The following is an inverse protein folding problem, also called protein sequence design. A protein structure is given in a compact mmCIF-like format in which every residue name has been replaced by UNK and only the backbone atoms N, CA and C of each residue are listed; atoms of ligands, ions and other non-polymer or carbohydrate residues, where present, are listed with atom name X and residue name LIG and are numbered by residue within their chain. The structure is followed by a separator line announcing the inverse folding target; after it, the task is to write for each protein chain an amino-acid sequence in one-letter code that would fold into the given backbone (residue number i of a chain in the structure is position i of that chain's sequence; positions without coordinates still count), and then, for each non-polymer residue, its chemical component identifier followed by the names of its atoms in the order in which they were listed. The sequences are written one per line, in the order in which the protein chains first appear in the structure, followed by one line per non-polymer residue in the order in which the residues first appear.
data_IF_076952695668
#
_entry.id   IF_076952695668
#
_cell.length_a   1.000
_cell.length_b   1.000
_cell.length_c   1.000
_cell.angle_alpha   90.00
_cell.angle_beta   90.00
_cell.angle_gamma   90.00
#
_symmetry.space_group_name_H-M   'P 1'
#
loop_
_entity.id
_entity.type
_entity.pdbx_description
1 polymer ?
#
# COMPACT_ATOMS: atom_id res chain seq x y z
N UNK A 1 49.21 8.91 22.09
CA UNK A 1 47.90 9.45 22.00
C UNK A 1 47.81 9.75 21.09
N UNK A 2 46.92 8.75 20.36
CA UNK A 2 46.66 8.23 18.74
C UNK A 2 45.53 7.71 18.72
N UNK A 3 44.26 7.87 19.08
CA UNK A 3 43.10 7.06 19.10
C UNK A 3 42.01 7.83 18.97
N UNK A 4 41.88 9.39 18.56
CA UNK A 4 40.48 10.03 18.23
C UNK A 4 39.90 10.16 17.10
N UNK A 5 40.74 9.68 15.82
CA UNK A 5 40.21 9.80 14.38
C UNK A 5 39.88 8.56 13.93
N UNK A 6 40.03 7.73 14.79
CA UNK A 6 39.85 6.12 13.98
C UNK A 6 37.87 5.90 14.43
N UNK A 7 38.01 6.41 15.68
CA UNK A 7 36.37 6.45 16.17
C UNK A 7 35.43 7.13 15.85
N UNK A 8 35.64 8.44 15.49
CA UNK A 8 34.59 9.45 14.89
C UNK A 8 34.45 9.09 13.37
N UNK A 9 35.26 7.99 12.46
CA UNK A 9 34.84 7.75 11.61
C UNK A 9 33.67 6.54 11.18
N UNK A 10 34.00 5.68 12.50
CA UNK A 10 33.29 4.46 13.20
C UNK A 10 31.91 5.42 13.24
N UNK A 11 32.12 6.27 14.35
CA UNK A 11 30.63 6.71 15.08
C UNK A 11 29.40 7.38 13.62
N UNK A 12 30.61 8.31 12.30
CA UNK A 12 29.63 8.43 11.23
C UNK A 12 29.32 7.32 10.33
N UNK A 13 30.15 6.10 10.42
CA UNK A 13 29.83 4.77 9.33
C UNK A 13 28.10 4.29 10.03
N UNK A 14 28.24 4.22 11.68
CA UNK A 14 27.27 3.78 12.12
C UNK A 14 25.66 4.96 11.93
N UNK A 15 26.31 5.94 12.11
CA UNK A 15 24.83 6.76 12.18
C UNK A 15 24.34 6.98 10.50
N UNK A 16 24.69 6.54 9.59
CA UNK A 16 24.87 6.63 8.02
C UNK A 16 24.34 5.40 7.82
N UNK A 17 24.86 4.17 8.65
CA UNK A 17 24.03 2.50 8.24
C UNK A 17 22.62 2.83 8.93
N UNK A 18 22.57 3.18 10.17
CA UNK A 18 20.83 3.30 10.90
C UNK A 18 20.20 4.33 10.31
N UNK A 19 20.63 5.83 9.30
CA UNK A 19 19.45 6.45 8.85
C UNK A 19 19.13 5.61 7.64
N UNK A 20 20.04 5.10 7.02
CA UNK A 20 19.91 3.97 5.67
C UNK A 20 19.05 3.23 6.16
N UNK A 21 18.66 2.56 7.06
CA UNK A 21 17.94 1.32 7.61
C UNK A 21 16.83 2.00 8.18
N UNK A 22 16.53 3.03 8.30
CA UNK A 22 15.32 3.56 9.08
C UNK A 22 14.62 4.19 7.94
N UNK A 23 15.09 5.04 6.57
CA UNK A 23 14.29 5.15 5.48
C UNK A 23 13.79 4.23 4.87
N UNK A 24 14.47 2.86 4.68
CA UNK A 24 14.34 1.83 4.39
C UNK A 24 12.91 1.02 5.11
N UNK A 25 12.50 1.32 6.52
CA UNK A 25 10.97 0.83 6.54
C UNK A 25 9.96 1.48 6.44
N UNK A 26 10.36 3.20 5.77
CA UNK A 26 9.17 3.59 5.31
C UNK A 26 8.15 3.41 4.24
N UNK A 27 9.06 2.36 3.45
CA UNK A 27 8.20 2.06 1.87
C UNK A 27 6.70 1.15 2.22
N UNK A 28 6.98 0.44 3.40
CA UNK A 28 6.34 -0.86 3.58
C UNK A 28 4.98 -1.07 3.70
N UNK A 29 4.18 0.25 4.16
CA UNK A 29 2.81 0.51 4.22
C UNK A 29 2.03 0.64 2.80
N UNK A 30 1.56 -0.20 2.63
CA UNK A 30 0.44 0.06 1.65
C UNK A 30 -0.68 -0.42 2.34
N UNK A 31 -2.08 0.71 2.38
CA UNK A 31 -2.59 0.63 2.76
C UNK A 31 -3.75 -0.40 1.96
N UNK A 32 -3.99 -1.70 2.54
CA UNK A 32 -4.92 -2.58 1.49
C UNK A 32 -6.31 -2.03 1.49
N UNK A 33 -6.96 -1.38 1.09
CA UNK A 33 -8.07 -0.74 0.86
C UNK A 33 -9.21 -2.56 0.32
N UNK A 34 -9.95 -2.66 1.30
CA UNK A 34 -10.49 -3.69 1.10
C UNK A 34 -11.92 -3.46 0.47
N UNK A 35 -12.13 -3.55 -0.89
CA UNK A 35 -13.86 -3.50 -1.22
C UNK A 35 -14.83 -4.08 -0.67
N UNK A 36 -16.06 -3.29 0.09
CA UNK A 36 -17.02 -4.29 0.52
C UNK A 36 -17.78 -4.78 -0.09
N UNK A 37 -17.73 -4.89 -1.43
CA UNK A 37 -18.38 -5.98 -2.37
C UNK A 37 -17.67 -7.39 -2.08
N UNK A 38 -16.38 -7.40 -1.82
CA UNK A 38 -15.31 -8.57 -2.00
C UNK A 38 -15.91 -9.48 -0.80
N UNK A 39 -16.95 -8.49 0.16
CA UNK A 39 -17.12 -9.35 1.46
C UNK A 39 -18.20 -10.10 1.15
N UNK A 40 -19.00 -9.75 0.16
CA UNK A 40 -20.21 -10.03 -0.69
C UNK A 40 -20.38 -10.96 -1.62
N UNK A 41 -18.67 -11.46 -1.76
CA UNK A 41 -19.00 -12.96 -2.71
C UNK A 41 -18.88 -14.22 -2.09
N UNK A 42 -20.37 -14.93 -2.79
CA UNK A 42 -19.96 -15.77 -1.97
C UNK A 42 -19.66 -16.95 -3.48
N UNK A 43 -18.96 -18.14 -3.24
CA UNK A 43 -18.87 -18.95 -4.18
C UNK A 43 -19.77 -20.09 -4.39
N UNK A 44 -19.66 -20.40 -5.65
CA UNK A 44 -21.15 -21.28 -6.08
C UNK A 44 -20.39 -22.72 -6.44
N UNK A 45 -21.15 -24.33 -6.10
CA UNK A 45 -20.55 -25.36 -6.27
C UNK A 45 -19.67 -25.68 -7.97
N UNK A 46 -20.20 -24.59 -8.74
CA UNK A 46 -19.96 -24.51 -9.81
C UNK A 46 -18.78 -24.17 -10.79
N UNK A 47 -18.75 -23.41 -9.17
CA UNK A 47 -16.97 -22.38 -9.98
C UNK A 47 -17.01 -21.30 -9.95
N UNK A 48 -18.46 -20.91 -10.43
CA UNK A 48 -18.89 -19.28 -10.09
C UNK A 48 -19.21 -18.50 -8.95
N UNK A 49 -19.11 -17.26 -8.85
CA UNK A 49 -19.91 -16.32 -7.83
C UNK A 49 -21.19 -15.67 -7.83
N UNK A 50 -21.95 -15.87 -6.84
CA UNK A 50 -23.33 -15.58 -6.59
C UNK A 50 -23.02 -13.78 -6.59
N UNK A 51 -24.15 -13.37 -7.37
CA UNK A 51 -23.78 -11.64 -7.96
C UNK A 51 -25.12 -11.70 -7.53
N UNK A 52 -24.91 -11.00 -6.48
CA UNK A 52 -26.33 -10.17 -5.99
C UNK A 52 -26.95 -8.73 -6.04
N UNK A 53 -27.92 -8.66 -5.92
CA UNK A 53 -28.21 -7.12 -6.52
C UNK A 53 -27.20 -5.92 -5.48
N UNK A 54 -27.14 -6.14 -4.39
CA UNK A 54 -26.63 -5.64 -3.18
C UNK A 54 -24.64 -5.17 -3.38
N UNK A 55 -24.68 -6.62 -3.99
CA UNK A 55 -23.16 -6.58 -4.53
C UNK A 55 -22.66 -5.69 -5.67
N UNK A 56 -23.82 -5.60 -6.73
CA UNK A 56 -24.20 -5.22 -8.04
C UNK A 56 -23.91 -3.55 -7.81
N UNK A 57 -24.88 -2.95 -7.25
CA UNK A 57 -24.91 -1.81 -6.85
C UNK A 57 -23.26 -0.89 -6.18
N UNK A 58 -22.56 -2.24 -5.43
CA UNK A 58 -21.71 -1.33 -4.78
C UNK A 58 -20.41 -1.81 -5.53
N UNK A 59 -20.58 -2.68 -6.55
CA UNK A 59 -19.23 -3.10 -7.31
C UNK A 59 -19.36 -1.81 -8.53
N UNK A 60 -20.89 -1.06 -9.02
CA UNK A 60 -21.14 0.02 -9.99
C UNK A 60 -20.43 1.26 -9.08
N UNK A 61 -20.98 1.57 -7.90
CA UNK A 61 -20.64 2.74 -7.30
C UNK A 61 -18.78 2.93 -7.16
N UNK A 62 -18.00 1.55 -6.95
CA UNK A 62 -16.62 2.01 -7.12
C UNK A 62 -16.15 1.96 -7.94
N UNK A 63 -17.05 1.42 -9.31
CA UNK A 63 -16.14 1.56 -11.08
C UNK A 63 -16.56 3.03 -11.23
N UNK A 64 -17.70 3.73 -10.55
CA UNK A 64 -17.89 4.78 -10.91
C UNK A 64 -16.71 6.05 -10.17
N UNK A 65 -16.22 5.80 -8.88
CA UNK A 65 -15.33 6.42 -8.22
C UNK A 65 -14.00 6.28 -9.15
N UNK A 66 -14.05 5.53 -9.42
CA UNK A 66 -12.37 4.82 -9.82
C UNK A 66 -12.39 5.49 -11.55
N UNK A 67 -13.42 5.72 -12.40
CA UNK A 67 -13.10 6.35 -13.31
C UNK A 67 -12.74 7.73 -13.01
N UNK A 68 -13.59 8.24 -12.04
CA UNK A 68 -13.54 9.79 -11.93
C UNK A 68 -12.18 9.98 -11.12
N UNK A 69 -11.70 8.94 -10.30
CA UNK A 69 -10.65 9.62 -9.85
C UNK A 69 -9.01 9.44 -11.02
N UNK A 70 -9.40 8.53 -11.95
CA UNK A 70 -8.57 8.69 -13.05
C UNK A 70 -8.69 9.43 -13.98
N UNK A 71 -9.85 10.11 -13.91
CA UNK A 71 -10.11 11.84 -14.60
C UNK A 71 -9.00 12.71 -13.84
N UNK A 72 -9.54 13.25 -12.54
CA UNK A 72 -8.89 13.67 -12.14
C UNK A 72 -7.43 13.22 -12.07
N UNK A 73 -6.66 12.65 -11.88
CA UNK A 73 -5.12 12.65 -12.07
C UNK A 73 -4.74 12.54 -13.39
N UNK A 74 -5.73 12.17 -14.82
CA UNK A 74 -5.27 12.61 -16.19
C UNK A 74 -5.38 14.53 -16.31
N UNK A 75 -5.44 14.52 -15.15
CA UNK A 75 -5.91 16.73 -15.20
C UNK A 75 -4.76 17.51 -14.76
N UNK A 76 -4.42 16.61 -13.73
CA UNK A 76 -2.75 17.08 -12.99
C UNK A 76 -1.67 17.33 -14.30
#
# INVERSE_FOLDING_TARGET
MRTTRGDSIRRWLLVTAMLSAVCSMGCARRDVVVIPADRMIRPLPDGNYEVTPAWLQERYRLERWQAEELKRCRQR
#
